data_IF_959803061152
#
_entry.id   IF_959803061152
#
_cell.length_a   1.000
_cell.length_b   1.000
_cell.length_c   1.000
_cell.angle_alpha   90.00
_cell.angle_beta   90.00
_cell.angle_gamma   90.00
#
_symmetry.space_group_name_H-M   'P 1'
#
loop_
_entity.id
_entity.type
_entity.pdbx_description
1 polymer ?
#
# COMPACT_ATOMS: atom_id res chain seq x y z
N UNK A 1 1.35 11.02 -19.74
CA UNK A 1 1.01 9.26 -19.89
C UNK A 1 0.13 9.32 -19.15
N UNK A 2 -1.12 8.47 -19.13
CA UNK A 2 -2.59 8.19 -18.49
C UNK A 2 -2.21 6.92 -17.34
N UNK A 3 -1.39 6.21 -17.32
CA UNK A 3 -1.63 5.70 -16.93
C UNK A 3 -0.70 6.03 -15.10
N UNK A 4 -0.10 6.78 -15.21
CA UNK A 4 1.20 7.52 -14.41
C UNK A 4 0.41 8.42 -13.72
N UNK A 5 -0.42 9.46 -14.32
CA UNK A 5 -1.00 10.35 -13.92
C UNK A 5 -2.32 9.88 -12.83
N UNK A 6 -2.87 8.46 -13.62
CA UNK A 6 -4.24 7.55 -12.76
C UNK A 6 -3.23 7.42 -11.25
N UNK A 7 -1.94 6.78 -11.46
CA UNK A 7 -1.30 6.37 -10.47
C UNK A 7 -0.72 7.16 -9.17
N UNK A 8 -0.26 8.07 -9.64
CA UNK A 8 0.06 9.77 -9.03
C UNK A 8 -1.59 10.12 -8.38
N UNK A 9 -2.89 10.04 -8.72
CA UNK A 9 -3.78 10.95 -8.15
C UNK A 9 -4.49 10.16 -7.13
N UNK A 10 -4.10 8.29 -6.86
CA UNK A 10 -4.82 7.34 -6.05
C UNK A 10 -3.48 7.28 -4.99
N UNK A 11 -2.11 7.46 -5.56
CA UNK A 11 -1.41 7.47 -4.29
C UNK A 11 -1.27 9.02 -3.46
N UNK A 12 -1.70 9.97 -4.06
CA UNK A 12 -1.93 11.37 -3.11
C UNK A 12 -3.01 11.13 -2.11
N UNK A 13 -4.16 10.18 -3.25
CA UNK A 13 -5.78 10.24 -2.27
C UNK A 13 -5.43 9.11 -1.52
N UNK A 14 -4.81 8.46 -1.50
CA UNK A 14 -4.25 7.38 -0.08
C UNK A 14 -3.38 8.11 1.00
N UNK A 15 -2.83 8.92 0.42
CA UNK A 15 -1.95 9.44 1.52
C UNK A 15 -2.16 10.56 1.94
N UNK A 16 -3.39 11.62 1.39
CA UNK A 16 -4.36 11.95 2.42
C UNK A 16 -4.92 11.79 3.09
N UNK A 17 -5.60 10.32 2.58
CA UNK A 17 -6.61 9.67 3.89
C UNK A 17 -6.09 8.97 5.19
N UNK A 18 -4.78 8.24 4.62
CA UNK A 18 -3.55 8.02 5.66
C UNK A 18 -3.56 9.34 7.13
N UNK A 19 -2.99 10.59 6.30
CA UNK A 19 -3.03 11.73 6.97
C UNK A 19 -4.08 11.96 8.18
N UNK A 20 -4.91 11.95 7.27
CA UNK A 20 -6.96 12.26 7.95
C UNK A 20 -7.25 11.58 9.08
N UNK A 21 -6.48 10.05 8.88
CA UNK A 21 -6.79 9.46 10.07
C UNK A 21 -5.58 8.59 11.32
N UNK A 22 -4.42 10.10 11.13
CA UNK A 22 -3.42 9.86 11.42
C UNK A 22 -3.73 10.30 12.81
N UNK A 23 -3.64 9.53 13.86
CA UNK A 23 -3.39 10.12 15.42
C UNK A 23 -2.77 11.35 15.87
N UNK A 24 -3.01 12.48 16.08
CA UNK A 24 -2.18 13.79 16.53
C UNK A 24 -1.00 13.38 17.76
N UNK A 25 0.24 13.47 17.64
CA UNK A 25 1.18 13.38 18.19
C UNK A 25 1.45 13.99 19.97
N UNK A 26 1.18 12.77 20.72
CA UNK A 26 0.88 13.55 22.04
C UNK A 26 -0.64 13.21 22.40
N UNK A 27 -1.54 13.33 21.57
CA UNK A 27 -2.96 12.90 22.10
C UNK A 27 -3.49 11.99 22.81
N UNK A 28 -2.61 11.05 23.15
CA UNK A 28 -3.21 9.40 23.69
C UNK A 28 -4.22 8.53 22.95
N UNK A 29 -4.52 9.04 21.60
CA UNK A 29 -5.74 8.28 20.95
C UNK A 29 -5.29 7.36 19.91
N UNK A 30 -5.91 6.31 19.83
CA UNK A 30 -5.21 5.32 18.40
C UNK A 30 -5.22 5.83 17.37
N UNK A 31 -6.69 6.02 17.03
CA UNK A 31 -7.32 6.18 15.81
C UNK A 31 -7.93 7.78 15.23
N UNK A 32 -7.75 8.44 14.75
CA UNK A 32 -8.90 9.22 14.48
C UNK A 32 -9.91 8.52 13.01
N UNK A 33 -11.41 8.64 13.32
CA UNK A 33 -12.17 8.08 12.41
C UNK A 33 -12.31 9.01 10.74
N UNK A 34 -12.56 8.56 10.18
CA UNK A 34 -12.64 8.92 8.88
C UNK A 34 -13.92 10.36 8.62
N UNK A 35 -13.73 11.20 8.14
CA UNK A 35 -14.88 12.03 8.00
C UNK A 35 -16.05 11.55 7.39
N UNK A 36 -17.07 11.30 7.63
CA UNK A 36 -18.11 10.53 6.65
C UNK A 36 -18.70 10.94 5.27
N UNK A 37 -17.92 12.04 4.77
CA UNK A 37 -18.25 12.94 3.26
C UNK A 37 -16.74 12.30 2.75
N UNK A 38 -16.03 11.92 2.83
CA UNK A 38 -14.89 11.15 2.65
C UNK A 38 -14.90 9.82 1.94
N UNK A 39 -15.03 8.98 1.12
CA UNK A 39 -15.56 7.46 0.50
C UNK A 39 -14.48 7.17 1.22
N UNK A 40 -14.36 5.81 1.53
CA UNK A 40 -12.58 5.15 1.73
C UNK A 40 -13.09 4.05 0.54
N UNK A 41 -12.07 4.63 -0.53
CA UNK A 41 -11.85 3.77 -1.79
C UNK A 41 -10.93 3.09 -1.59
N UNK A 42 -10.57 1.92 -2.48
CA UNK A 42 -9.60 1.06 -2.57
C UNK A 42 -9.83 -0.37 -1.59
N UNK A 43 -8.71 -1.10 -1.20
CA UNK A 43 -7.12 -1.24 -2.03
C UNK A 43 -6.92 -1.32 -3.53
N UNK A 44 -7.98 -2.12 -3.78
CA UNK A 44 -8.33 -2.35 -5.96
C UNK A 44 -8.61 -1.21 -6.37
N UNK A 45 -8.20 -0.25 -6.47
CA UNK A 45 -8.57 1.20 -7.70
C UNK A 45 -8.83 0.93 -9.00
N UNK A 46 -9.94 1.12 -9.42
CA UNK A 46 -10.17 0.80 -10.72
C UNK A 46 -10.72 1.98 -11.64
N UNK A 47 -9.96 2.05 -12.83
CA UNK A 47 -10.03 3.15 -13.19
C UNK A 47 -11.08 3.63 -13.74
N UNK A 48 -11.64 5.13 -14.11
CA UNK A 48 -13.26 5.52 -14.36
C UNK A 48 -13.47 4.67 -15.99
N UNK A 49 -14.31 3.79 -15.74
CA UNK A 49 -14.98 2.51 -17.57
C UNK A 49 -15.89 4.14 -18.31
N UNK A 50 -15.72 3.94 -19.30
CA UNK A 50 -16.63 4.37 -20.02
C UNK A 50 -18.02 5.06 -19.71
N UNK A 51 -18.99 4.26 -19.21
CA UNK A 51 -19.91 4.49 -18.17
C UNK A 51 -19.93 5.31 -17.38
N UNK A 52 -18.81 5.32 -16.65
CA UNK A 52 -18.65 6.84 -15.84
C UNK A 52 -18.20 8.18 -16.57
N UNK A 53 -17.89 7.97 -17.47
CA UNK A 53 -17.36 9.24 -18.36
C UNK A 53 -18.83 9.92 -19.01
N UNK A 54 -19.37 9.46 -19.94
CA UNK A 54 -21.04 9.07 -20.34
C UNK A 54 -22.07 9.44 -18.85
N UNK A 55 -21.83 9.28 -18.03
CA UNK A 55 -22.78 9.66 -17.24
C UNK A 55 -22.77 10.70 -16.47
N UNK A 56 -21.33 11.04 -16.31
CA UNK A 56 -20.82 12.71 -15.95
C UNK A 56 -20.65 13.79 -16.77
N UNK A 57 -20.98 13.54 -17.84
CA UNK A 57 -20.67 15.07 -18.67
C UNK A 57 -21.89 14.95 -19.66
N UNK A 58 -21.86 16.53 -20.30
CA UNK A 58 -23.52 16.41 -21.17
C UNK A 58 -22.87 16.48 -22.35
N UNK A 59 -22.03 16.11 -22.98
CA UNK A 59 -21.10 15.86 -24.23
C UNK A 59 -19.75 15.09 -23.97
N UNK A 60 -19.81 13.82 -23.50
CA UNK A 60 -18.34 13.33 -23.15
C UNK A 60 -17.43 13.22 -24.66
N UNK A 61 -16.10 13.72 -24.90
CA UNK A 61 -15.44 13.29 -25.80
C UNK A 61 -14.38 11.76 -25.25
N UNK A 62 -15.23 11.33 -25.78
CA UNK A 62 -14.54 9.47 -25.66
C UNK A 62 -13.10 9.32 -26.14
N UNK A 63 -12.07 9.36 -25.48
CA UNK A 63 -10.62 8.40 -26.28
C UNK A 63 -10.80 7.13 -25.40
N UNK A 64 -10.19 6.77 -26.26
CA UNK A 64 -9.85 5.10 -25.83
C UNK A 64 -8.54 4.99 -25.06
N UNK A 65 -7.70 5.72 -24.44
CA UNK A 65 -7.20 5.45 -23.17
C UNK A 65 -7.15 5.80 -22.03
N UNK A 66 -8.66 6.16 -21.28
CA UNK A 66 -8.71 5.88 -20.11
C UNK A 66 -9.52 4.29 -20.29
N UNK A 67 -9.50 3.80 -21.04
CA UNK A 67 -10.64 2.58 -21.05
C UNK A 67 -9.51 1.16 -21.10
N UNK A 68 -7.97 1.25 -21.23
CA UNK A 68 -6.90 0.84 -21.37
C UNK A 68 -5.65 1.00 -20.23
N UNK A 69 -6.43 1.70 -19.37
CA UNK A 69 -5.40 2.18 -18.16
C UNK A 69 -5.83 0.93 -17.25
N UNK A 70 -5.13 0.44 -16.73
CA UNK A 70 -5.02 -0.59 -15.72
C UNK A 70 -5.45 -0.31 -14.28
N UNK A 71 -5.50 -1.67 -13.36
CA UNK A 71 -6.35 -1.26 -12.23
C UNK A 71 -4.71 -1.08 -11.39
N UNK A 72 -5.04 -0.65 -10.30
CA UNK A 72 -4.26 0.02 -8.74
C UNK A 72 -4.18 -1.00 -7.94
N UNK A 73 -3.70 -1.83 -7.53
CA UNK A 73 -3.76 -2.67 -6.07
C UNK A 73 -2.79 -1.38 -4.94
N UNK A 74 -3.00 -0.94 -4.11
CA UNK A 74 -2.18 -0.25 -3.09
C UNK A 74 -2.06 -0.99 -1.93
N UNK A 75 -0.97 -1.44 -1.46
CA UNK A 75 0.01 -2.10 -0.27
C UNK A 75 -0.12 -1.08 0.30
N UNK A 76 -0.79 -0.66 1.79
CA UNK A 76 -0.12 0.44 2.61
C UNK A 76 -1.12 0.13 3.75
N UNK A 77 -0.70 0.11 5.11
CA UNK A 77 -0.56 0.10 6.01
C UNK A 77 -2.25 0.73 6.71
N UNK A 78 -2.69 1.92 5.46
CA UNK A 78 -4.39 2.14 5.75
C UNK A 78 -5.25 1.09 5.76
N UNK A 79 -4.81 0.11 4.46
CA UNK A 79 -6.11 -1.10 4.23
C UNK A 79 -5.49 -2.87 4.63
N UNK A 80 -4.05 -2.89 5.24
CA UNK A 80 -3.54 -3.85 5.88
C UNK A 80 -2.93 -3.82 6.88
N UNK A 81 -3.64 -3.21 8.05
CA UNK A 81 -2.91 -2.54 9.55
C UNK A 81 -2.44 -4.17 10.32
N UNK A 82 -3.07 -5.00 10.50
CA UNK A 82 -2.84 -6.21 11.39
C UNK A 82 -1.39 -6.95 10.46
N UNK A 83 -1.29 -6.92 9.09
CA UNK A 83 0.03 -7.89 8.58
C UNK A 83 0.94 -6.69 8.62
N UNK A 84 0.72 -5.24 8.46
CA UNK A 84 1.65 -4.54 8.28
C UNK A 84 2.41 -3.83 9.41
N UNK A 85 2.01 -4.08 10.72
CA UNK A 85 2.89 -3.50 11.87
C UNK A 85 3.98 -4.15 12.09
N UNK A 86 4.20 -5.36 11.57
CA UNK A 86 5.87 -5.81 11.94
C UNK A 86 6.30 -6.46 10.67
N UNK A 87 8.01 -6.08 10.91
CA UNK A 87 8.65 -6.60 10.46
C UNK A 87 8.78 -7.64 10.41
N UNK A 88 9.57 -8.10 8.91
CA UNK A 88 9.44 -10.07 8.79
C UNK A 88 10.60 -10.69 9.56
N UNK A 89 11.64 -9.85 9.97
CA UNK A 89 12.88 -10.11 10.60
C UNK A 89 12.21 -10.07 12.21
N UNK A 90 11.64 -9.34 12.19
CA UNK A 90 11.32 -9.02 13.95
C UNK A 90 10.18 -9.96 13.81
N UNK A 91 9.09 -10.40 12.98
CA UNK A 91 8.14 -11.65 13.53
C UNK A 91 8.51 -12.93 13.61
N UNK A 92 9.78 -13.40 12.54
CA UNK A 92 10.39 -14.74 12.81
C UNK A 92 11.28 -14.75 14.08
N UNK A 93 11.81 -13.45 15.03
CA UNK A 93 12.75 -13.19 16.26
C UNK A 93 12.08 -13.11 17.66
N UNK A 94 10.29 -13.45 17.17
CA UNK A 94 9.29 -12.73 18.17
C UNK A 94 9.86 -11.68 19.22
N UNK A 95 10.74 -10.39 18.48
CA UNK A 95 11.25 -9.14 18.90
C UNK A 95 10.10 -8.01 18.70
N UNK A 96 10.22 -6.74 19.06
CA UNK A 96 9.19 -6.10 19.27
C UNK A 96 9.67 -5.05 18.17
N UNK A 97 8.44 -4.99 17.14
CA UNK A 97 9.45 -3.93 15.77
C UNK A 97 8.86 -2.53 16.01
N UNK A 98 9.84 -1.64 15.53
CA UNK A 98 10.20 -0.35 15.47
C UNK A 98 9.92 -0.05 13.92
N UNK A 99 8.80 0.20 13.26
CA UNK A 99 8.74 0.24 11.85
C UNK A 99 8.42 2.24 11.79
N UNK A 100 9.31 2.28 10.85
CA UNK A 100 9.70 3.62 10.33
C UNK A 100 8.78 3.65 8.61
N UNK A 101 7.89 4.26 8.07
CA UNK A 101 7.22 4.53 7.31
C UNK A 101 8.20 5.43 5.87
N UNK A 102 9.26 4.95 5.00
CA UNK A 102 9.55 5.61 4.23
C UNK A 102 8.82 6.21 2.96
N UNK A 103 7.78 6.64 2.65
CA UNK A 103 7.07 6.85 1.68
C UNK A 103 6.55 5.48 1.18
N UNK A 104 5.95 5.87 -0.52
CA UNK A 104 5.59 5.20 -1.59
C UNK A 104 7.45 4.82 -2.28
N UNK A 105 7.21 3.89 -2.85
CA UNK A 105 8.58 3.14 -3.55
C UNK A 105 9.23 3.89 -4.58
N UNK A 106 10.29 4.24 -4.82
CA UNK A 106 10.78 5.03 -5.81
C UNK A 106 11.09 4.18 -6.89
N UNK A 107 11.18 2.90 -7.35
CA UNK A 107 11.16 2.02 -8.28
C UNK A 107 9.72 2.03 -9.40
N UNK A 108 8.63 2.70 -8.23
CA UNK A 108 7.43 2.70 -9.57
C UNK A 108 6.51 1.22 -8.92
N UNK A 109 5.57 1.41 -9.51
CA UNK A 109 4.48 0.33 -9.52
C UNK A 109 5.21 -0.83 -10.13
N UNK A 110 4.69 -1.99 -10.00
CA UNK A 110 5.03 -3.19 -10.43
C UNK A 110 4.16 -3.80 -10.85
N UNK A 111 4.16 -4.40 -12.04
CA UNK A 111 2.96 -4.92 -12.93
C UNK A 111 2.83 -6.66 -12.12
N UNK A 112 1.55 -6.78 -12.43
CA UNK A 112 0.68 -8.51 -11.67
C UNK A 112 -0.17 -8.68 -12.70
N UNK A 113 0.15 -10.04 -12.61
CA UNK A 113 -1.17 -10.46 -13.76
C UNK A 113 -2.44 -10.68 -12.24
N UNK A 114 -3.38 -10.34 -12.92
CA UNK A 114 -4.69 -10.38 -12.77
C UNK A 114 -5.56 -11.72 -13.19
N UNK A 115 -6.55 -12.31 -12.63
CA UNK A 115 -7.00 -13.46 -13.07
C UNK A 115 -7.90 -13.12 -14.64
N UNK A 116 -8.42 -11.77 -14.26
CA UNK A 116 -9.10 -11.31 -15.13
C UNK A 116 -8.91 -10.30 -16.52
N UNK A 117 -7.67 -9.68 -15.68
CA UNK A 117 -7.26 -8.50 -16.56
C UNK A 117 -5.58 -8.01 -15.55
N UNK A 118 -4.48 -7.67 -16.39
CA UNK A 118 -3.51 -6.94 -16.18
C UNK A 118 -3.54 -6.01 -15.13
N UNK A 119 -2.55 -5.88 -13.62
CA UNK A 119 -3.05 -5.17 -12.98
C UNK A 119 -1.56 -4.42 -12.54
N UNK A 120 -1.73 -3.61 -11.58
CA UNK A 120 -0.34 -2.47 -11.05
C UNK A 120 -0.42 -3.15 -9.83
N UNK A 121 0.33 -2.77 -9.30
CA UNK A 121 0.94 -2.92 -7.62
C UNK A 121 1.59 -2.11 -7.34
N UNK A 122 1.39 -0.81 -6.50
CA UNK A 122 2.48 -0.53 -5.71
C UNK A 122 1.93 -0.15 -4.10
N UNK A 123 3.48 0.00 -3.54
CA UNK A 123 3.51 -0.44 -2.03
C UNK A 123 4.30 1.01 -1.51
N UNK A 124 4.38 1.27 -0.03
CA UNK A 124 5.15 1.72 0.43
C UNK A 124 6.83 1.11 0.98
N UNK A 125 7.77 2.02 1.11
CA UNK A 125 8.55 1.31 2.10
C UNK A 125 8.66 1.14 3.90
N UNK A 126 9.29 0.03 4.10
CA UNK A 126 9.23 -0.17 5.73
C UNK A 126 10.64 -0.07 6.03
N UNK A 127 10.91 0.44 6.83
CA UNK A 127 12.32 0.66 7.86
C UNK A 127 12.23 0.58 9.16
N UNK A 128 12.86 -0.89 9.51
CA UNK A 128 12.67 -1.53 11.18
C UNK A 128 14.26 -1.25 11.49
N UNK A 129 13.51 0.06 12.50
CA UNK A 129 14.87 0.29 13.43
C UNK A 129 15.23 -0.45 14.42
N UNK A 130 14.58 -1.37 15.44
CA UNK A 130 15.06 -2.48 15.42
C UNK A 130 16.23 -3.34 15.04
N UNK A 131 15.56 -3.63 13.85
CA UNK A 131 16.63 -4.22 12.83
C UNK A 131 17.90 -3.69 12.43
N UNK A 132 17.71 -2.41 12.08
CA UNK A 132 18.93 -1.55 11.77
C UNK A 132 19.83 -1.65 13.13
N UNK A 133 19.32 -1.54 14.31
CA UNK A 133 20.35 -1.40 15.54
C UNK A 133 20.89 -2.31 15.58
N UNK A 134 20.12 -4.06 15.69
CA UNK A 134 21.13 -5.15 15.39
C UNK A 134 21.83 -5.22 14.37
N UNK A 135 22.05 -4.92 13.52
CA UNK A 135 22.49 -5.10 12.14
C UNK A 135 24.14 -3.83 12.55
N UNK A 136 23.79 -3.13 12.94
CA UNK A 136 24.75 -1.82 13.41
C UNK A 136 25.68 -2.30 14.62
N UNK A 137 25.51 -3.61 15.38
CA UNK A 137 25.94 -3.82 16.76
C UNK A 137 26.84 -5.46 15.46
N UNK A 138 26.38 -6.24 15.15
CA UNK A 138 26.78 -7.53 14.16
C UNK A 138 27.62 -7.07 13.02
N UNK A 139 27.98 -5.74 12.65
CA UNK A 139 28.52 -5.62 11.43
C UNK A 139 30.41 -5.77 11.69
N UNK A 140 30.82 -6.72 12.49
CA UNK A 140 32.14 -6.89 12.46
C UNK A 140 32.33 -8.10 12.11
N UNK A 141 31.81 -9.46 10.99
CA UNK A 141 32.37 -10.35 10.49
C UNK A 141 31.58 -11.29 9.68
N UNK A 142 30.28 -10.80 8.94
CA UNK A 142 29.47 -11.85 8.10
C UNK A 142 28.86 -10.84 7.52
N UNK A 143 28.94 -11.00 5.86
CA UNK A 143 28.63 -10.52 4.42
C UNK A 143 27.38 -11.42 4.78
N UNK A 144 26.08 -10.79 5.65
CA UNK A 144 24.68 -12.18 5.84
C UNK A 144 23.67 -11.45 6.06
N UNK A 145 22.95 -11.12 5.03
CA UNK A 145 21.21 -10.89 5.25
C UNK A 145 20.80 -9.71 6.32
N UNK A 146 21.42 -8.85 6.77
CA UNK A 146 20.29 -7.98 7.84
C UNK A 146 19.56 -7.10 6.97
N UNK A 147 18.53 -7.31 6.27
CA UNK A 147 17.70 -6.49 5.39
C UNK A 147 17.10 -5.72 6.24
N UNK A 148 17.01 -4.29 7.16
CA UNK A 148 16.24 -3.96 7.76
C UNK A 148 15.66 -2.74 7.25
N UNK A 149 15.75 -3.21 5.62
CA UNK A 149 14.32 -1.84 4.76
C UNK A 149 13.63 -3.29 3.97
N UNK A 150 12.41 -2.69 3.94
CA UNK A 150 11.77 -3.66 2.78
C UNK A 150 10.47 -2.85 2.28
N UNK A 151 11.08 -3.33 0.36
CA UNK A 151 9.67 -2.97 0.04
C UNK A 151 8.79 -3.97 -0.12
N UNK A 152 7.16 -3.22 0.18
CA UNK A 152 5.82 -3.86 0.37
C UNK A 152 5.70 -4.81 -0.23
N UNK A 153 6.10 -4.53 -1.80
CA UNK A 153 5.86 -5.15 -3.33
C UNK A 153 6.47 -6.20 -3.99
N UNK A 154 7.36 -6.36 -2.65
CA UNK A 154 8.28 -7.34 -2.89
C UNK A 154 8.20 -8.56 -2.40
N UNK A 155 8.23 -9.96 -2.91
CA UNK A 155 8.07 -11.36 -2.16
C UNK A 155 8.88 -11.58 -0.99
N UNK A 156 10.43 -11.08 -0.60
CA UNK A 156 11.07 -11.28 0.57
C UNK A 156 10.34 -10.60 1.81
N UNK A 157 9.17 -9.64 1.91
CA UNK A 157 8.34 -9.26 2.50
C UNK A 157 7.67 -10.31 2.90
N UNK A 158 6.88 -11.19 2.24
CA UNK A 158 5.63 -11.70 2.12
C UNK A 158 5.92 -12.84 2.57
N UNK A 159 7.31 -13.60 1.82
CA UNK A 159 7.53 -15.01 2.54
C UNK A 159 7.33 -15.46 3.80
N UNK A 160 7.46 -14.52 4.53
CA UNK A 160 6.92 -14.79 6.13
C UNK A 160 5.33 -14.45 6.89
N UNK A 161 4.37 -14.29 5.64
CA UNK A 161 2.80 -14.25 5.63
C UNK A 161 2.50 -15.09 5.31
N UNK A 162 1.55 -16.18 5.92
CA UNK A 162 0.61 -16.98 5.19
C UNK A 162 -0.49 -16.26 4.42
N UNK A 163 -0.65 -17.29 3.42
CA UNK A 163 -2.17 -16.64 2.55
C UNK A 163 -3.09 -16.05 3.37
N UNK A 164 -3.24 -17.12 4.47
CA UNK A 164 -4.71 -16.78 4.87
C UNK A 164 -4.52 -15.79 6.52
N UNK A 165 -3.45 -14.94 6.70
CA UNK A 165 -3.22 -13.97 7.35
C UNK A 165 -3.55 -12.26 6.18
N UNK A 166 -3.54 -12.73 5.03
CA UNK A 166 -3.99 -11.89 4.41
C UNK A 166 -5.25 -11.48 4.15
N UNK A 167 -6.13 -10.78 4.83
CA UNK A 167 -7.48 -10.42 4.28
C UNK A 167 -8.17 -10.75 3.20
N UNK A 168 -8.37 -11.68 2.36
CA UNK A 168 -9.05 -12.05 1.66
C UNK A 168 -10.15 -11.07 0.69
N UNK A 169 -10.38 -10.83 1.35
CA UNK A 169 -11.22 -9.13 0.72
C UNK A 169 -11.52 -8.99 1.98
N UNK A 170 -11.47 -6.88 1.45
CA UNK A 170 -11.78 -5.99 2.59
C UNK A 170 -13.69 -5.76 2.46
N UNK A 171 -14.48 -6.30 3.64
CA UNK A 171 -15.61 -6.26 3.16
C UNK A 171 -16.36 -4.59 3.32
N UNK A 172 -15.90 -4.43 1.96
CA UNK A 172 -16.66 -3.35 1.89
C UNK A 172 -17.55 -3.24 0.42
N UNK A 173 -17.25 -4.21 0.29
CA UNK A 173 -18.61 -4.87 -1.25
C UNK A 173 -19.76 -5.51 -0.82
N UNK A 174 -20.19 -5.25 0.55
CA UNK A 174 -21.46 -6.06 1.13
C UNK A 174 -22.73 -4.82 0.98
N UNK A 175 -23.04 -3.99 0.36
CA UNK A 175 -24.56 -3.42 0.28
C UNK A 175 -25.11 -3.31 -1.09
#
# INVERSE_FOLDING_TARGET
MPQLEWEAEVCEYVQALARLIRPPAKSGVSAVPLPPDIPLLGPRFIPPSFIHTRRRQHAPEITPDPAYLKPLNIVHPLYYPEILTRCPNCRIAGTKSNIAWNGWTSTGPREVHGLMMEETVIGVQLRCKTCEAKHAKEASDTEGEGKYCFVLTNHLYWKQIEHWEVPGKLAILDN
#
